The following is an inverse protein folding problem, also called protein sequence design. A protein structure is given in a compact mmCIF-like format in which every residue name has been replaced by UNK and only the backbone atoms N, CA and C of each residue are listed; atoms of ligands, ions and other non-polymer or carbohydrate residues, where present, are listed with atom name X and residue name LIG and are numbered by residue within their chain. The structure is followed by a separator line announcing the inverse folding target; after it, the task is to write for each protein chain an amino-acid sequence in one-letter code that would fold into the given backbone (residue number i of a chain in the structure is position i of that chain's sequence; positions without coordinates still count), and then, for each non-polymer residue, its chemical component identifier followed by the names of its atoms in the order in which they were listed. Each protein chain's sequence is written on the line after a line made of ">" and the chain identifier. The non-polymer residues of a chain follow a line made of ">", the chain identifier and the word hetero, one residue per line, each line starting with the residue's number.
data_IF_299332568315
#
_entry.id   IF_299332568315
#
_cell.length_a   1.000
_cell.length_b   1.000
_cell.length_c   1.000
_cell.angle_alpha   90.00
_cell.angle_beta   90.00
_cell.angle_gamma   90.00
#
_symmetry.space_group_name_H-M   'P 1'
#
loop_
_entity.id
_entity.type
_entity.pdbx_description
1 polymer ?
#
# COMPACT_ATOMS: atom_id res chain seq x y z
N UNK A 1 18.67 -0.09 17.17
CA UNK A 1 19.48 -0.17 16.79
C UNK A 1 18.71 -0.92 15.36
N UNK A 2 19.19 -0.60 13.98
CA UNK A 2 18.62 -1.61 12.97
C UNK A 2 18.70 -3.08 13.16
N UNK A 3 17.26 -3.68 12.77
CA UNK A 3 17.49 -4.98 12.96
C UNK A 3 17.98 -5.41 11.68
N UNK A 4 18.91 -6.68 12.25
CA UNK A 4 19.44 -7.42 10.60
C UNK A 4 18.75 -8.01 10.68
N UNK A 5 18.50 -8.40 9.31
CA UNK A 5 17.29 -9.20 8.87
C UNK A 5 18.03 -10.54 7.63
N UNK A 6 18.12 -11.35 7.76
CA UNK A 6 18.89 -12.53 6.77
C UNK A 6 17.60 -12.95 5.59
N UNK A 7 17.77 -12.90 4.48
CA UNK A 7 16.96 -13.99 3.36
C UNK A 7 18.08 -15.07 3.25
N UNK A 8 17.70 -16.28 2.84
CA UNK A 8 18.45 -17.18 2.36
C UNK A 8 17.14 -17.92 1.02
N UNK A 9 17.32 -17.26 -0.03
CA UNK A 9 16.72 -17.94 -1.05
C UNK A 9 17.13 -17.19 -2.09
N UNK A 10 16.64 -17.80 -3.83
CA UNK A 10 17.40 -17.93 -4.80
C UNK A 10 17.36 -16.46 -5.27
N UNK A 11 18.09 -15.86 -6.43
CA UNK A 11 18.03 -14.90 -7.51
C UNK A 11 16.75 -14.55 -8.45
N UNK A 12 16.21 -13.55 -8.41
CA UNK A 12 15.51 -13.43 -9.43
C UNK A 12 15.98 -12.36 -10.36
N UNK A 13 16.23 -12.78 -11.63
CA UNK A 13 16.83 -11.89 -12.51
C UNK A 13 15.55 -10.69 -12.83
N UNK A 14 14.43 -11.10 -13.09
CA UNK A 14 14.04 -10.18 -13.28
C UNK A 14 13.52 -9.29 -12.17
N UNK A 15 13.76 -9.05 -10.69
CA UNK A 15 13.41 -8.21 -9.47
C UNK A 15 12.68 -8.64 -8.85
N UNK A 16 11.56 -9.56 -9.18
CA UNK A 16 10.26 -8.75 -8.46
C UNK A 16 9.84 -9.89 -7.86
N UNK A 17 11.25 -10.97 -7.57
CA UNK A 17 10.54 -11.79 -6.03
C UNK A 17 12.01 -12.21 -5.80
N UNK A 18 12.35 -13.24 -4.75
CA UNK A 18 13.61 -13.95 -4.63
C UNK A 18 14.24 -13.05 -3.32
N UNK A 19 15.69 -12.87 -3.60
CA UNK A 19 15.87 -12.06 -2.60
C UNK A 19 15.92 -10.79 -3.21
N UNK A 20 16.01 -10.24 -4.15
CA UNK A 20 15.47 -8.94 -4.49
C UNK A 20 14.01 -8.51 -4.08
N UNK A 21 13.19 -8.93 -3.76
CA UNK A 21 11.72 -8.76 -2.87
C UNK A 21 11.97 -8.74 -1.91
N UNK A 22 12.96 -9.60 -1.17
CA UNK A 22 13.02 -9.45 0.19
C UNK A 22 13.85 -8.32 0.55
N UNK A 23 14.97 -8.15 0.41
CA UNK A 23 15.85 -6.73 -0.01
C UNK A 23 15.12 -5.57 0.20
N UNK A 24 14.61 -5.85 -0.64
CA UNK A 24 13.20 -4.22 -1.56
C UNK A 24 12.78 -4.55 0.21
N UNK A 25 11.88 -5.21 0.10
CA UNK A 25 10.99 -5.39 1.58
C UNK A 25 11.20 -4.94 3.08
N UNK A 26 12.60 -5.40 3.00
CA UNK A 26 13.37 -5.52 4.48
C UNK A 26 14.00 -4.01 4.24
N UNK A 27 14.38 -3.48 3.62
CA UNK A 27 15.15 -2.35 3.38
C UNK A 27 13.87 -1.10 3.59
N UNK A 28 12.98 -1.21 2.66
CA UNK A 28 11.70 -0.47 2.85
C UNK A 28 10.98 -0.09 4.37
N UNK A 29 10.98 -1.50 5.10
CA UNK A 29 10.55 -1.95 6.57
C UNK A 29 11.75 -1.03 7.41
N UNK A 30 12.62 -0.58 7.07
CA UNK A 30 13.69 -0.05 8.05
C UNK A 30 14.42 -1.18 8.53
N UNK A 31 14.94 -2.41 8.20
CA UNK A 31 16.33 -3.09 8.71
C UNK A 31 16.99 -3.17 7.25
N UNK A 32 18.00 -3.87 7.84
CA UNK A 32 19.38 -4.14 6.84
C UNK A 32 19.32 -5.35 6.60
N UNK A 33 19.50 -5.65 4.98
CA UNK A 33 18.76 -6.76 4.44
C UNK A 33 20.31 -7.43 4.29
N UNK A 34 20.20 -8.65 4.84
CA UNK A 34 21.36 -9.62 4.75
C UNK A 34 20.80 -10.67 3.51
N UNK A 35 21.45 -11.16 2.70
CA UNK A 35 21.57 -12.50 1.61
C UNK A 35 22.32 -13.85 1.55
N UNK A 36 21.84 -15.39 2.10
CA UNK A 36 22.80 -16.20 1.38
C UNK A 36 22.06 -16.74 0.36
N UNK A 37 22.65 -15.98 -1.08
CA UNK A 37 21.96 -16.90 -2.29
C UNK A 37 22.06 -18.82 -2.47
N UNK A 38 21.01 -19.01 -2.45
CA UNK A 38 20.62 -20.61 -2.82
C UNK A 38 20.80 -20.88 -4.47
N UNK A 39 20.18 -19.86 -5.30
CA UNK A 39 20.61 -20.24 -7.07
C UNK A 39 20.35 -19.22 -7.54
N UNK A 40 20.83 -18.67 -8.61
CA UNK A 40 20.15 -18.34 -9.79
C UNK A 40 19.30 -18.29 -10.56
N UNK A 41 18.62 -17.05 -11.05
CA UNK A 41 17.69 -17.67 -12.27
C UNK A 41 17.66 -16.84 -13.55
N UNK A 42 17.49 -17.71 -14.44
CA UNK A 42 17.26 -16.81 -15.68
C UNK A 42 15.89 -16.45 -15.74
N UNK A 43 15.36 -15.35 -15.04
CA UNK A 43 13.89 -15.24 -14.78
C UNK A 43 13.64 -14.02 -15.59
N UNK A 44 12.37 -13.85 -15.76
CA UNK A 44 11.10 -12.79 -15.87
C UNK A 44 9.99 -12.66 -16.10
N UNK A 45 9.05 -11.61 -16.46
CA UNK A 45 7.79 -11.74 -16.24
C UNK A 45 7.01 -12.36 -16.78
N UNK A 46 7.93 -13.66 -18.04
CA UNK A 46 7.26 -14.56 -18.44
C UNK A 46 7.33 -16.06 -18.23
N UNK A 47 8.25 -16.03 -17.13
CA UNK A 47 8.83 -17.54 -16.72
C UNK A 47 10.28 -17.62 -16.61
N UNK A 48 10.37 -18.49 -16.12
CA UNK A 48 11.94 -18.99 -15.94
C UNK A 48 12.42 -19.84 -17.31
N UNK A 49 14.04 -19.43 -17.28
CA UNK A 49 14.23 -19.65 -18.46
C UNK A 49 15.67 -20.79 -18.09
N UNK A 50 16.10 -20.57 -16.83
CA UNK A 50 17.05 -21.26 -16.30
C UNK A 50 17.51 -21.15 -15.13
N UNK A 51 18.18 -22.48 -13.98
CA UNK A 51 18.12 -22.12 -12.78
C UNK A 51 19.74 -22.90 -12.85
N UNK A 52 20.65 -21.88 -11.72
CA UNK A 52 21.99 -22.40 -11.78
C UNK A 52 22.06 -22.65 -9.75
N UNK A 53 22.06 -23.63 -9.51
CA UNK A 53 22.27 -23.94 -7.83
C UNK A 53 23.74 -23.86 -7.05
N UNK A 54 23.35 -23.38 -6.79
CA UNK A 54 24.77 -22.89 -5.83
C UNK A 54 25.15 -23.99 -4.69
N UNK A 55 26.33 -24.12 -5.25
CA UNK A 55 27.29 -25.27 -4.56
C UNK A 55 27.08 -25.24 -2.72
N UNK A 56 26.20 -26.56 -2.33
CA UNK A 56 25.90 -26.64 -0.42
C UNK A 56 26.75 -25.91 0.42
N UNK A 57 28.43 -26.00 0.16
CA UNK A 57 29.52 -25.47 0.61
C UNK A 57 29.64 -24.47 0.07
N UNK A 58 29.28 -23.77 -0.70
CA UNK A 58 29.53 -21.98 -0.57
C UNK A 58 27.86 -21.53 -0.30
N UNK A 59 27.18 -22.29 0.01
CA UNK A 59 25.89 -20.94 1.02
C UNK A 59 26.27 -21.82 2.61
N UNK A 60 27.06 -22.37 2.49
CA UNK A 60 27.71 -22.41 4.52
C UNK A 60 28.71 -21.55 4.60
N UNK A 61 29.63 -21.24 3.44
CA UNK A 61 30.21 -19.97 3.62
C UNK A 61 29.47 -19.03 3.71
N UNK A 62 29.00 -18.29 2.92
CA UNK A 62 27.67 -17.39 2.99
C UNK A 62 26.99 -17.27 4.54
N UNK A 63 26.19 -18.16 4.91
CA UNK A 63 25.82 -18.26 6.21
C UNK A 63 26.90 -18.04 7.69
N UNK A 64 28.05 -18.69 7.06
CA UNK A 64 28.88 -18.35 8.62
C UNK A 64 29.53 -17.27 8.22
N UNK A 65 29.83 -16.51 7.15
CA UNK A 65 30.15 -15.17 7.11
C UNK A 65 29.25 -13.76 7.26
N UNK A 66 27.97 -13.91 7.46
CA UNK A 66 27.10 -12.85 7.99
C UNK A 66 26.68 -13.46 9.08
N UNK A 67 26.60 -14.51 9.62
CA UNK A 67 25.94 -15.33 10.78
C UNK A 67 27.02 -14.53 12.22
N UNK A 68 28.52 -14.57 11.90
CA UNK A 68 29.58 -14.79 13.08
C UNK A 68 30.09 -13.14 12.85
N UNK A 69 29.54 -12.52 12.11
CA UNK A 69 30.53 -11.44 11.95
C UNK A 69 29.29 -10.07 12.46
N UNK A 70 27.83 -9.97 11.14
CA UNK A 70 27.33 -9.08 11.85
C UNK A 70 26.14 -9.93 12.60
N UNK A 71 26.14 -11.45 13.09
CA UNK A 71 24.34 -11.60 13.14
C UNK A 71 23.31 -11.46 13.18
N UNK A 72 22.31 -11.64 13.13
CA UNK A 72 20.87 -11.93 13.25
C UNK A 72 19.66 -11.55 14.37
N UNK A 73 18.75 -10.89 13.29
CA UNK A 73 17.97 -10.54 14.63
C UNK A 73 16.35 -11.34 14.26
N UNK A 74 16.41 -11.56 12.79
CA UNK A 74 15.31 -12.62 12.36
C UNK A 74 15.83 -13.40 10.76
N UNK A 75 15.18 -14.57 10.40
CA UNK A 75 15.66 -14.69 9.35
C UNK A 75 14.62 -15.39 8.22
N UNK A 76 14.47 -15.06 6.95
CA UNK A 76 13.54 -15.92 5.88
C UNK A 76 14.32 -16.87 5.62
N UNK A 77 13.21 -17.87 5.08
CA UNK A 77 14.10 -18.89 3.53
C UNK A 77 12.72 -18.89 2.45
N UNK A 78 13.45 -18.48 1.62
CA UNK A 78 12.39 -18.59 0.37
C UNK A 78 12.86 -19.77 -0.59
N UNK A 79 13.15 -20.07 -1.84
CA UNK A 79 13.31 -21.38 -2.58
C UNK A 79 14.69 -21.61 -2.03
N UNK A 80 14.83 -22.54 -1.49
CA UNK A 80 16.23 -23.34 -1.45
C UNK A 80 16.52 -24.31 -2.49
N UNK A 81 15.99 -24.57 -3.21
CA UNK A 81 16.74 -25.38 -4.46
C UNK A 81 16.82 -26.92 -4.31
N UNK A 82 17.36 -27.60 -4.52
CA UNK A 82 18.01 -29.14 -4.17
C UNK A 82 17.95 -29.53 -2.68
N UNK A 83 17.93 -30.76 -2.38
CA UNK A 83 17.89 -31.50 -1.47
C UNK A 83 19.39 -30.77 -0.33
N UNK A 84 20.21 -30.99 -1.03
CA UNK A 84 21.56 -30.55 -0.68
C UNK A 84 21.65 -29.27 0.18
N UNK A 85 21.01 -28.14 -0.51
CA UNK A 85 20.68 -26.60 0.49
C UNK A 85 19.81 -27.09 1.36
N UNK A 86 19.16 -27.34 1.41
CA UNK A 86 18.49 -27.79 2.35
C UNK A 86 18.45 -27.71 3.25
N UNK A 87 19.31 -29.21 3.51
CA UNK A 87 20.23 -30.00 4.47
C UNK A 87 21.27 -28.80 5.32
N UNK A 88 22.18 -28.06 4.51
CA UNK A 88 23.00 -27.37 4.74
C UNK A 88 22.75 -25.95 5.20
N UNK A 89 21.23 -25.59 5.09
CA UNK A 89 20.90 -24.41 5.42
C UNK A 89 20.17 -25.13 7.00
N UNK A 90 19.07 -25.77 6.95
CA UNK A 90 18.86 -26.51 8.12
C UNK A 90 19.66 -26.75 9.25
N UNK A 91 21.05 -27.21 9.12
CA UNK A 91 21.95 -27.24 9.77
C UNK A 91 22.56 -25.96 10.80
N UNK A 92 22.96 -25.27 9.85
CA UNK A 92 23.57 -23.72 9.78
C UNK A 92 22.39 -23.19 10.94
N UNK A 93 21.10 -23.26 10.44
CA UNK A 93 20.58 -22.38 11.25
C UNK A 93 20.26 -22.60 12.91
N UNK A 94 20.16 -24.13 13.00
CA UNK A 94 20.18 -24.77 13.94
C UNK A 94 21.35 -24.67 14.98
N UNK A 95 22.52 -24.42 13.91
CA UNK A 95 24.02 -24.59 14.92
C UNK A 95 24.19 -22.66 15.51
N UNK A 96 24.02 -22.40 14.65
CA UNK A 96 23.38 -20.57 14.98
C UNK A 96 22.46 -20.29 15.64
N UNK A 97 21.49 -21.10 16.20
CA UNK A 97 19.88 -20.51 16.87
C UNK A 97 19.40 -18.92 16.45
N UNK A 98 19.70 -19.34 15.09
CA UNK A 98 18.66 -17.90 14.46
C UNK A 98 16.96 -18.04 15.31
N UNK A 99 16.73 -16.76 15.46
CA UNK A 99 16.07 -16.42 16.07
C UNK A 99 14.92 -16.01 14.89
N UNK A 100 13.56 -15.87 15.70
CA UNK A 100 12.36 -15.24 14.39
C UNK A 100 12.19 -16.13 13.01
N UNK A 101 12.81 -17.15 13.08
CA UNK A 101 12.64 -17.78 11.41
C UNK A 101 11.83 -17.76 10.61
N UNK A 102 10.95 -17.31 10.10
CA UNK A 102 9.86 -17.43 8.86
C UNK A 102 10.18 -18.25 7.76
N UNK A 103 9.68 -19.31 7.07
CA UNK A 103 9.23 -20.38 6.77
C UNK A 103 8.83 -20.64 5.13
N UNK A 104 8.92 -19.79 4.58
CA UNK A 104 8.25 -19.53 2.87
C UNK A 104 8.38 -21.04 2.22
N UNK A 105 7.83 -21.93 2.37
CA UNK A 105 8.39 -23.26 1.71
C UNK A 105 8.41 -23.16 -0.41
N UNK A 106 7.94 -22.38 -0.22
CA UNK A 106 8.11 -22.28 -1.84
C UNK A 106 8.39 -23.77 -2.83
N UNK A 107 7.44 -24.15 -2.35
CA UNK A 107 7.41 -26.32 -3.66
C UNK A 107 6.59 -25.75 -4.77
N UNK A 108 5.98 -24.48 -5.15
CA UNK A 108 5.82 -24.47 -7.05
C UNK A 108 5.73 -23.05 -7.35
N UNK A 109 6.34 -22.99 -8.42
CA UNK A 109 6.30 -21.67 -8.83
C UNK A 109 4.93 -21.15 -8.91
N UNK A 110 4.96 -20.04 -9.31
CA UNK A 110 3.96 -19.46 -9.97
C UNK A 110 3.34 -19.92 -11.74
N UNK A 111 3.61 -20.85 -11.84
CA UNK A 111 3.37 -20.92 -13.21
C UNK A 111 2.96 -22.77 -12.94
N UNK A 112 3.05 -23.11 -11.87
CA UNK A 112 2.66 -24.71 -11.55
C UNK A 112 3.62 -25.34 -11.58
N UNK A 113 4.88 -25.09 -12.14
CA UNK A 113 5.99 -26.08 -12.17
C UNK A 113 6.63 -26.23 -10.81
N UNK A 114 6.90 -27.72 -10.33
CA UNK A 114 7.42 -28.04 -8.81
C UNK A 114 8.94 -27.75 -8.65
N UNK A 115 9.10 -26.93 -7.48
CA UNK A 115 10.65 -26.59 -7.49
C UNK A 115 10.99 -27.12 -6.40
N UNK A 116 10.35 -28.34 -6.18
CA UNK A 116 10.61 -29.04 -5.32
C UNK A 116 10.67 -30.82 -5.30
N UNK A 117 11.93 -31.57 -5.09
CA UNK A 117 11.52 -33.05 -5.18
C UNK A 117 11.00 -33.78 -4.32
N UNK A 118 10.30 -34.56 -4.04
CA UNK A 118 9.57 -35.47 -3.22
C UNK A 118 10.85 -35.60 -1.44
N UNK A 119 11.47 -35.93 -1.55
CA UNK A 119 13.12 -35.43 -0.77
C UNK A 119 12.99 -34.79 -0.18
N UNK A 120 13.59 -33.62 -0.89
CA UNK A 120 13.10 -32.31 -0.05
C UNK A 120 12.34 -31.72 0.41
N UNK A 121 11.07 -32.53 -0.29
CA UNK A 121 9.52 -32.02 0.45
C UNK A 121 9.44 -32.60 2.10
N UNK A 122 10.01 -33.85 2.38
CA UNK A 122 10.18 -34.61 3.28
C UNK A 122 11.01 -33.81 4.45
N UNK A 123 12.47 -33.42 3.59
CA UNK A 123 13.66 -32.92 4.47
C UNK A 123 12.87 -31.78 4.64
N UNK A 124 12.54 -31.00 4.41
CA UNK A 124 11.22 -29.72 4.69
C UNK A 124 10.73 -29.93 5.45
N UNK A 125 9.91 -30.61 6.17
CA UNK A 125 8.78 -31.24 7.30
C UNK A 125 9.77 -31.84 8.16
N UNK A 126 10.93 -32.59 7.99
CA UNK A 126 11.50 -32.90 9.41
C UNK A 126 12.18 -31.97 10.08
N UNK A 127 13.02 -31.24 8.82
CA UNK A 127 14.14 -30.42 9.61
C UNK A 127 14.15 -29.19 9.41
N UNK A 128 13.52 -28.35 8.28
CA UNK A 128 13.19 -27.08 8.06
C UNK A 128 12.00 -26.65 9.53
N UNK A 129 10.98 -27.11 9.05
CA UNK A 129 9.68 -26.63 9.86
C UNK A 129 10.21 -26.53 11.24
N UNK A 130 10.57 -27.52 11.90
CA UNK A 130 10.60 -27.69 13.11
C UNK A 130 11.45 -26.01 13.82
N UNK A 131 12.12 -25.99 12.66
CA UNK A 131 13.14 -24.64 13.40
C UNK A 131 12.00 -23.25 13.35
N UNK A 132 10.78 -23.36 12.26
CA UNK A 132 9.99 -21.87 11.65
C UNK A 132 9.44 -21.22 13.15
N UNK A 133 9.31 -19.94 13.52
CA UNK A 133 8.73 -19.04 14.48
C UNK A 133 7.70 -18.94 13.60
N UNK A 134 7.43 -18.89 12.31
CA UNK A 134 5.72 -19.17 11.63
C UNK A 134 6.89 -19.76 9.71
N UNK A 135 5.30 -21.15 9.70
CA UNK A 135 5.80 -21.33 8.23
C UNK A 135 4.88 -20.34 7.15
N UNK A 136 4.70 -19.71 6.44
CA UNK A 136 3.96 -19.33 5.59
C UNK A 136 3.40 -19.64 3.90
N UNK A 137 2.91 -21.08 3.84
CA UNK A 137 2.40 -21.91 2.98
C UNK A 137 1.04 -21.00 2.27
N UNK A 138 1.20 -20.48 0.75
CA UNK A 138 -0.08 -20.76 0.22
C UNK A 138 -0.93 -21.97 0.24
N UNK A 139 -2.21 -22.05 0.01
CA UNK A 139 -3.09 -23.54 -0.02
C UNK A 139 -2.68 -24.26 -0.86
N UNK A 140 -2.60 -24.28 -2.53
CA UNK A 140 -1.75 -25.19 -2.74
C UNK A 140 -0.44 -25.80 -2.29
N UNK A 141 0.89 -25.15 -1.65
CA UNK A 141 1.91 -25.80 -0.70
C UNK A 141 1.28 -26.11 0.69
N UNK A 142 -0.14 -25.87 1.59
CA UNK A 142 -0.44 -26.56 2.53
C UNK A 142 -1.02 -28.16 2.07
N UNK A 143 -1.72 -28.07 0.89
CA UNK A 143 -2.43 -29.41 0.36
C UNK A 143 -0.33 -30.55 0.09
N UNK A 144 0.13 -30.23 -0.57
CA UNK A 144 1.57 -30.77 -0.84
C UNK A 144 1.75 -30.80 0.93
N UNK A 145 2.01 -30.03 1.27
CA UNK A 145 2.43 -30.52 3.10
C UNK A 145 1.79 -31.56 3.81
N UNK A 146 0.53 -31.41 3.80
CA UNK A 146 -0.90 -31.91 4.34
C UNK A 146 -1.20 -33.42 3.67
N UNK A 147 -1.19 -33.35 2.41
CA UNK A 147 -1.29 -34.85 1.56
C UNK A 147 -2.94 -34.22 1.39
N UNK A 148 -3.27 -33.70 1.58
CA UNK A 148 -5.19 -32.79 1.44
C UNK A 148 -5.50 -31.94 0.64
N UNK A 149 -6.53 -32.06 -0.10
CA UNK A 149 -7.07 -30.75 -0.58
C UNK A 149 -7.90 -30.10 0.44
N UNK A 150 -7.86 -28.56 -0.07
CA UNK A 150 -8.42 -27.16 0.77
C UNK A 150 -9.57 -26.83 0.15
N UNK A 151 -10.95 -26.77 0.10
CA UNK A 151 -11.10 -26.24 -0.89
C UNK A 151 -12.52 -25.45 0.26
N UNK A 152 -12.43 -25.55 1.34
CA UNK A 152 -13.19 -24.63 2.40
C UNK A 152 -12.42 -24.00 3.46
N UNK A 153 -12.80 -23.02 4.29
CA UNK A 153 -11.96 -22.46 5.17
C UNK A 153 -12.07 -23.05 6.65
N UNK A 154 -12.81 -24.61 6.73
CA UNK A 154 -12.79 -25.45 7.53
C UNK A 154 -11.44 -26.55 7.55
N UNK A 155 -11.32 -26.75 6.39
CA UNK A 155 -10.33 -27.85 5.80
C UNK A 155 -8.58 -26.98 5.93
N UNK A 156 -8.70 -25.82 5.79
CA UNK A 156 -7.79 -24.34 6.02
C UNK A 156 -6.95 -24.58 7.40
N UNK A 157 -8.05 -24.50 8.22
CA UNK A 157 -7.84 -24.97 9.52
C UNK A 157 -7.12 -26.17 10.02
N UNK A 158 -7.98 -27.09 9.55
CA UNK A 158 -7.41 -28.38 9.75
C UNK A 158 -5.94 -28.61 9.23
N UNK A 159 -5.95 -28.34 7.84
CA UNK A 159 -4.28 -28.16 7.90
C UNK A 159 -3.72 -27.46 7.61
N UNK A 160 -3.96 -25.91 8.96
CA UNK A 160 -2.79 -25.49 9.69
C UNK A 160 -2.25 -26.34 10.83
N UNK A 161 -3.74 -26.74 11.45
CA UNK A 161 -3.46 -27.39 12.56
C UNK A 161 -2.30 -28.86 12.16
N UNK A 162 -2.15 -29.57 10.96
CA UNK A 162 -1.68 -30.50 10.66
C UNK A 162 -0.53 -30.41 10.40
N UNK A 163 -0.57 -28.97 9.46
CA UNK A 163 1.30 -28.14 9.76
C UNK A 163 1.92 -27.83 10.93
N UNK A 164 1.22 -27.55 12.06
CA UNK A 164 1.74 -27.04 13.11
C UNK A 164 2.39 -28.40 14.01
N UNK A 165 1.48 -29.65 13.80
CA UNK A 165 2.11 -30.80 14.20
C UNK A 165 3.59 -30.88 13.77
N UNK A 166 3.70 -30.61 12.65
CA UNK A 166 4.85 -30.78 11.96
C UNK A 166 6.34 -30.24 12.30
N UNK A 167 6.14 -29.49 13.79
CA UNK A 167 6.84 -28.47 14.59
C UNK A 167 7.34 -27.39 14.88
N UNK A 168 6.35 -26.43 13.65
CA UNK A 168 6.57 -24.97 13.72
C UNK A 168 5.64 -24.41 14.67
N UNK A 169 6.55 -23.69 14.97
CA UNK A 169 5.75 -22.53 16.34
C UNK A 169 4.63 -22.09 16.00
N UNK A 170 4.37 -21.51 14.78
CA UNK A 170 3.27 -21.08 14.26
C UNK A 170 3.04 -21.42 12.77
N UNK A 171 1.95 -21.34 12.25
CA UNK A 171 1.43 -21.50 10.83
C UNK A 171 0.24 -20.27 10.31
N UNK A 172 0.75 -19.91 9.22
CA UNK A 172 0.07 -19.03 8.26
C UNK A 172 -0.67 -19.23 7.20
N UNK A 173 -1.45 -19.71 6.85
CA UNK A 173 -1.89 -20.28 5.42
C UNK A 173 -2.55 -19.14 4.61
N UNK A 174 -1.42 -18.88 3.55
CA UNK A 174 -2.20 -17.76 2.34
C UNK A 174 -3.50 -18.29 1.72
N UNK A 175 -4.47 -17.62 2.14
CA UNK A 175 -5.84 -17.77 1.39
C UNK A 175 -6.10 -17.21 0.01
N UNK A 176 -5.10 -16.07 -0.47
CA UNK A 176 -5.85 -15.68 -1.64
C UNK A 176 -5.87 -16.02 -2.90
N UNK A 177 -5.76 -17.47 -2.88
CA UNK A 177 -5.83 -18.47 -3.76
C UNK A 177 -7.87 -19.05 -3.83
N UNK A 178 -8.68 -18.97 -2.42
CA UNK A 178 -9.84 -19.11 -2.66
C UNK A 178 -10.52 -18.44 -3.18
N UNK A 179 -12.06 -18.36 -3.15
CA UNK A 179 -13.18 -17.45 -3.85
C UNK A 179 -13.75 -16.90 -2.69
N UNK A 180 -13.69 -15.11 -3.05
CA UNK A 180 -14.03 -14.38 -2.24
C UNK A 180 -12.92 -13.05 -1.52
N UNK A 181 -12.97 -12.65 -0.19
CA UNK A 181 -11.89 -11.73 0.58
C UNK A 181 -10.76 -12.84 0.47
N UNK A 182 -9.44 -11.78 0.51
CA UNK A 182 -8.32 -12.21 0.72
C UNK A 182 -8.10 -13.18 2.09
N UNK A 183 -8.49 -13.47 2.64
CA UNK A 183 -8.04 -14.64 4.35
C UNK A 183 -6.56 -15.41 4.13
N UNK A 184 -6.08 -14.83 5.01
CA UNK A 184 -5.07 -15.73 5.68
C UNK A 184 -5.14 -15.81 7.39
N UNK A 185 -4.92 -17.35 7.28
CA UNK A 185 -5.37 -17.75 8.76
C UNK A 185 -3.79 -18.44 9.14
N UNK A 186 -3.80 -17.48 10.43
CA UNK A 186 -3.00 -17.72 11.32
C UNK A 186 -2.95 -18.57 12.40
N UNK A 187 -2.43 -19.70 12.54
CA UNK A 187 -2.55 -20.35 13.88
C UNK A 187 -1.72 -20.55 14.95
N UNK A 188 -1.31 -20.56 16.17
CA UNK A 188 -0.42 -20.65 17.42
C UNK A 188 0.03 -21.59 18.08
N UNK A 189 -0.80 -22.58 17.44
CA UNK A 189 -1.29 -23.84 18.68
C UNK A 189 -2.36 -24.37 19.71
N UNK A 190 -3.21 -22.85 19.43
CA UNK A 190 -4.36 -22.81 20.20
C UNK A 190 -5.75 -22.03 19.23
N UNK A 191 -5.20 -20.88 19.21
CA UNK A 191 -6.38 -19.73 18.57
C UNK A 191 -6.04 -19.64 17.20
N UNK A 192 -7.24 -19.36 16.55
CA UNK A 192 -7.10 -19.18 14.95
C UNK A 192 -7.32 -17.51 14.60
N UNK A 193 -6.44 -16.98 13.94
CA UNK A 193 -6.61 -15.44 13.91
C UNK A 193 -6.90 -15.35 12.47
N UNK A 194 -7.94 -14.44 11.89
CA UNK A 194 -8.36 -14.46 10.46
C UNK A 194 -7.51 -12.91 10.03
N UNK A 195 -7.05 -12.61 9.23
CA UNK A 195 -6.16 -11.11 8.48
C UNK A 195 -7.34 -10.98 7.16
N UNK A 196 -7.83 -10.62 7.35
CA UNK A 196 -8.56 -9.97 5.87
C UNK A 196 -8.82 -8.78 5.29
N UNK A 197 -8.16 -9.20 4.16
CA UNK A 197 -8.13 -7.52 3.29
C UNK A 197 -8.94 -7.61 1.91
N UNK A 198 -8.96 -6.47 1.46
CA UNK A 198 -9.60 -6.18 0.18
C UNK A 198 -8.70 -7.47 -1.00
N UNK A 199 -9.51 -8.10 -1.45
CA UNK A 199 -9.36 -8.46 -3.01
C UNK A 199 -8.79 -7.81 -4.11
N UNK A 200 -7.76 -6.97 -4.70
CA UNK A 200 -6.80 -6.50 -5.46
C UNK A 200 -6.84 -6.78 -6.56
N UNK A 201 -7.97 -6.67 -7.94
CA UNK A 201 -8.15 -7.21 -9.00
C UNK A 201 -7.14 -6.86 -10.32
N UNK A 202 -6.04 -7.30 -9.98
CA UNK A 202 -4.47 -7.29 -11.01
C UNK A 202 -3.59 -8.56 -10.96
N UNK A 203 -3.29 -8.54 -12.60
CA UNK A 203 -2.32 -9.77 -13.05
C UNK A 203 -1.03 -9.84 -12.78
N UNK A 204 -0.81 -7.93 -11.97
CA UNK A 204 0.88 -8.11 -11.62
C UNK A 204 0.98 -8.33 -10.15
N UNK A 205 1.05 -9.42 -9.59
CA UNK A 205 1.09 -10.30 -8.64
C UNK A 205 2.26 -10.73 -8.21
N UNK A 206 3.53 -10.72 -9.04
CA UNK A 206 4.74 -11.32 -8.94
C UNK A 206 5.17 -11.26 -7.69
N UNK A 207 6.26 -12.07 -6.81
CA UNK A 207 6.52 -11.83 -5.59
C UNK A 207 5.83 -11.60 -4.35
N UNK A 208 4.43 -11.95 -4.39
CA UNK A 208 3.70 -11.71 -3.18
C UNK A 208 3.83 -12.29 -2.19
N UNK A 209 4.50 -13.87 -2.03
CA UNK A 209 4.90 -14.72 -1.29
C UNK A 209 5.79 -14.14 -0.65
N UNK A 210 7.12 -13.87 -1.37
CA UNK A 210 8.35 -13.41 -1.04
C UNK A 210 7.86 -12.14 -0.22
N UNK A 211 7.59 -10.55 -0.68
CA UNK A 211 7.45 -9.57 -0.34
C UNK A 211 6.23 -9.85 1.27
N UNK A 212 5.60 -10.75 1.58
CA UNK A 212 4.76 -11.34 2.80
C UNK A 212 5.81 -11.70 3.79
N UNK A 213 6.41 -12.92 3.97
CA UNK A 213 7.56 -13.47 3.95
C UNK A 213 8.73 -12.45 4.45
N UNK A 214 8.98 -11.48 4.18
CA UNK A 214 10.40 -10.83 4.18
C UNK A 214 9.64 -9.63 5.16
N UNK A 215 8.65 -9.01 4.62
CA UNK A 215 7.58 -7.94 5.63
C UNK A 215 7.33 -8.55 7.33
N UNK A 216 7.58 -10.04 7.30
CA UNK A 216 7.02 -10.68 9.13
C UNK A 216 8.44 -10.34 9.06
N UNK A 217 9.42 -11.29 8.45
CA UNK A 217 10.75 -11.43 9.42
C UNK A 217 11.50 -9.97 9.46
N UNK A 218 10.92 -8.97 9.00
CA UNK A 218 11.45 -7.59 9.48
C UNK A 218 10.86 -6.96 10.32
N UNK A 219 9.43 -6.79 10.96
CA UNK A 219 9.16 -6.77 11.53
C UNK A 219 8.99 -7.57 12.81
N UNK A 220 9.34 -8.97 12.85
CA UNK A 220 9.92 -9.45 13.81
C UNK A 220 11.30 -9.03 14.51
N UNK A 221 11.94 -8.82 13.57
CA UNK A 221 13.28 -8.45 13.73
C UNK A 221 13.32 -6.86 14.80
N UNK A 222 12.33 -6.37 14.57
CA UNK A 222 12.29 -5.05 15.29
C UNK A 222 11.41 -5.78 16.87
N UNK A 223 11.16 -6.94 17.34
CA UNK A 223 10.94 -7.14 18.32
C UNK A 223 9.20 -7.02 18.49
N UNK A 224 8.37 -7.09 17.01
CA UNK A 224 7.14 -7.01 17.12
C UNK A 224 6.74 -8.47 17.78
N UNK A 225 5.20 -8.52 18.09
CA UNK A 225 4.87 -9.59 18.02
C UNK A 225 4.14 -10.39 16.88
N UNK A 226 3.83 -11.48 17.00
CA UNK A 226 3.73 -12.07 15.42
C UNK A 226 2.49 -11.90 14.93
N UNK A 227 1.25 -11.73 15.58
CA UNK A 227 0.09 -11.02 15.15
C UNK A 227 0.23 -9.58 14.77
N UNK A 228 0.80 -8.86 15.21
CA UNK A 228 1.37 -7.26 15.10
C UNK A 228 2.08 -7.41 13.16
N UNK A 229 3.22 -8.67 13.28
CA UNK A 229 4.24 -8.19 12.37
C UNK A 229 3.37 -8.95 11.07
N UNK A 230 2.47 -9.64 11.15
CA UNK A 230 1.40 -10.48 10.13
C UNK A 230 0.62 -9.18 9.50
N UNK A 231 -0.15 -8.25 10.53
CA UNK A 231 -1.23 -7.27 10.12
C UNK A 231 -0.16 -6.41 9.88
N UNK A 232 0.77 -6.19 9.83
CA UNK A 232 1.84 -5.06 9.16
C UNK A 232 2.25 -5.08 7.75
N UNK A 233 2.38 -6.52 7.94
CA UNK A 233 3.25 -7.56 6.38
C UNK A 233 1.93 -7.54 5.49
N UNK A 234 0.93 -7.97 6.05
CA UNK A 234 -0.53 -7.96 4.89
C UNK A 234 -0.99 -6.32 4.19
N UNK A 235 -0.97 -5.34 5.65
CA UNK A 235 -1.06 -4.57 5.18
C UNK A 235 0.04 -3.93 3.77
N UNK A 236 0.95 -3.80 4.38
CA UNK A 236 2.28 -3.60 3.28
C UNK A 236 2.25 -4.16 1.92
N UNK A 237 2.00 -5.38 2.00
CA UNK A 237 1.68 -6.22 0.38
C UNK A 237 0.31 -6.05 0.11
N UNK A 238 -0.93 -5.70 0.96
CA UNK A 238 -2.06 -5.02 0.19
C UNK A 238 -1.77 -4.04 -0.56
N UNK A 239 -0.89 -2.98 -0.05
CA UNK A 239 -0.59 -1.30 -0.69
C UNK A 239 0.13 -1.77 -1.99
N UNK A 240 1.39 -2.57 -1.72
CA UNK A 240 2.18 -2.69 -3.17
C UNK A 240 1.46 -3.38 -4.14
N UNK A 241 0.35 -4.66 -4.01
CA UNK A 241 -0.28 -5.19 -4.82
C UNK A 241 -1.09 -3.92 -5.91
N UNK A 242 -1.73 -2.92 -4.61
CA UNK A 242 -2.29 -1.98 -5.57
C UNK A 242 -1.95 -1.06 -6.05
N UNK A 243 -0.39 -0.85 -5.76
CA UNK A 243 0.26 0.39 -6.64
C UNK A 243 1.17 -0.43 -7.91
N UNK A 244 0.79 -1.68 -8.11
CA UNK A 244 1.75 -2.63 -8.71
C UNK A 244 1.88 -2.10 -10.19
N UNK A 245 3.24 -2.10 -10.60
CA UNK A 245 3.47 -1.62 -11.78
C UNK A 245 3.17 -2.31 -12.96
N UNK A 246 3.01 -2.03 -14.62
CA UNK A 246 2.90 -3.02 -15.03
C UNK A 246 4.77 -3.11 -16.06
N UNK A 247 5.25 -4.14 -15.37
CA UNK A 247 6.65 -4.10 -15.80
C UNK A 247 6.24 -5.31 -16.75
N UNK A 248 7.83 -5.48 -17.96
CA UNK A 248 7.36 -6.81 -18.57
C UNK A 248 5.75 -6.95 -19.44
N UNK A 249 5.92 -7.89 -20.40
CA UNK A 249 5.01 -8.28 -21.23
C UNK A 249 4.08 -9.63 -20.41
N UNK A 250 4.63 -10.13 -19.46
CA UNK A 250 3.82 -11.32 -18.43
C UNK A 250 3.35 -10.61 -16.93
N UNK A 251 3.82 -11.57 -16.08
CA UNK A 251 2.76 -10.96 -14.78
C UNK A 251 3.91 -10.12 -14.00
N UNK A 252 3.54 -9.40 -14.20
CA UNK A 252 4.14 -8.07 -13.80
C UNK A 252 4.55 -7.82 -11.83
N UNK A 253 5.44 -7.66 -11.36
CA UNK A 253 5.55 -7.59 -9.79
C UNK A 253 4.67 -6.64 -9.30
N UNK A 254 4.56 -6.83 -8.09
CA UNK A 254 4.30 -5.80 -7.22
C UNK A 254 5.05 -4.62 -6.94
N UNK A 255 4.73 -3.77 -6.39
CA UNK A 255 5.43 -2.39 -6.40
C UNK A 255 5.86 -1.96 -4.87
N UNK A 256 6.93 -2.76 -4.23
CA UNK A 256 7.69 -2.79 -3.59
C UNK A 256 7.24 -1.25 -2.52
N UNK A 257 8.29 -0.38 -3.49
CA UNK A 257 8.27 0.99 -3.25
C UNK A 257 6.72 2.00 -3.27
N UNK A 258 6.02 1.43 -3.97
CA UNK A 258 4.83 2.12 -3.61
C UNK A 258 3.91 2.55 -2.51
N UNK A 259 4.42 1.96 -1.13
CA UNK A 259 3.46 1.83 0.34
C UNK A 259 4.69 3.25 0.87
N UNK A 260 5.72 3.02 0.34
CA UNK A 260 6.47 4.34 1.08
C UNK A 260 6.40 5.53 0.21
N UNK A 261 6.65 5.54 -1.00
CA UNK A 261 6.31 6.82 -2.22
C UNK A 261 4.86 7.44 -1.20
N UNK A 262 3.91 6.55 -0.70
CA UNK A 262 2.77 7.32 -1.09
C UNK A 262 2.93 8.30 0.87
N UNK A 263 3.92 7.62 1.70
CA UNK A 263 4.33 8.42 2.65
C UNK A 263 4.95 9.59 2.46
N UNK A 264 5.59 9.78 1.47
CA UNK A 264 6.71 10.57 1.00
C UNK A 264 6.16 11.44 0.79
N UNK A 265 4.83 11.16 -0.57
CA UNK A 265 4.10 12.22 -0.82
C UNK A 265 2.78 12.45 -0.07
N UNK A 266 2.73 12.24 1.51
CA UNK A 266 2.10 12.09 2.32
C UNK A 266 2.44 13.50 3.18
N UNK A 267 3.58 13.71 3.10
CA UNK A 267 4.66 14.80 3.60
C UNK A 267 4.73 16.23 2.34
N UNK A 268 5.24 15.76 1.52
CA UNK A 268 4.67 17.02 0.24
C UNK A 268 3.57 17.39 0.12
N UNK A 269 2.40 17.00 0.52
CA UNK A 269 1.03 17.54 0.61
C UNK A 269 1.05 18.19 1.66
N UNK A 270 1.43 18.29 2.69
CA UNK A 270 1.46 18.52 4.03
C UNK A 270 1.92 19.74 4.13
N UNK A 271 2.91 19.80 3.20
CA UNK A 271 4.26 21.04 3.03
C UNK A 271 3.64 22.13 2.28
N UNK A 272 3.16 21.64 0.91
CA UNK A 272 2.98 22.30 0.09
C UNK A 272 1.52 23.24 0.49
N UNK A 273 0.79 22.20 0.80
CA UNK A 273 -0.61 23.26 1.70
C UNK A 273 -0.19 23.96 3.03
N UNK A 274 0.76 23.94 3.87
CA UNK A 274 1.10 25.36 4.81
C UNK A 274 2.00 26.17 3.95
N UNK A 275 2.88 26.07 2.47
CA UNK A 275 3.15 26.97 1.71
C UNK A 275 2.21 27.94 0.97
N UNK A 276 1.26 27.26 0.61
CA UNK A 276 0.13 27.96 0.19
C UNK A 276 -0.72 28.93 1.08
N UNK A 277 -0.58 28.40 2.40
CA UNK A 277 -1.84 28.91 3.28
C UNK A 277 -0.74 30.39 3.91
N UNK A 278 0.55 30.01 3.74
CA UNK A 278 1.39 31.35 4.20
C UNK A 278 1.63 32.05 2.82
N UNK A 279 1.25 31.79 2.13
CA UNK A 279 0.81 33.31 0.89
C UNK A 279 -0.49 33.59 0.63
N UNK A 280 -1.52 32.75 1.30
CA UNK A 280 -2.77 33.31 1.02
C UNK A 280 -2.53 33.95 2.71
N UNK A 281 -2.10 33.54 3.65
CA UNK A 281 -2.26 34.75 4.83
C UNK A 281 -1.52 35.97 4.32
N UNK A 282 0.00 35.98 3.90
CA UNK A 282 0.29 37.27 3.69
C UNK A 282 -0.06 38.09 2.48
N UNK A 283 -0.61 37.88 1.66
CA UNK A 283 -1.94 38.35 0.62
C UNK A 283 -2.93 38.61 1.60
N UNK A 284 -3.33 38.97 2.62
CA UNK A 284 -4.27 38.53 3.02
C UNK A 284 -5.91 38.56 2.75
N UNK A 285 -6.18 37.21 1.87
CA UNK A 285 -7.32 37.16 0.82
C UNK A 285 -8.96 36.83 1.88
N UNK A 286 -9.10 37.39 3.27
CA UNK A 286 -10.20 37.28 4.52
C UNK A 286 -11.04 38.23 3.45
N UNK A 287 -11.10 38.96 2.83
CA UNK A 287 -12.32 39.54 1.26
C UNK A 287 -13.17 38.46 0.93
N UNK A 288 -12.58 37.14 0.42
CA UNK A 288 -12.80 36.02 -0.02
C UNK A 288 -13.09 35.41 0.80
N UNK A 289 -13.67 35.25 1.85
CA UNK A 289 -13.93 33.97 2.72
C UNK A 289 -15.68 34.25 2.85
N UNK A 290 -16.33 33.05 3.04
CA UNK A 290 -17.63 33.50 2.76
C UNK A 290 -18.20 32.97 4.28
N UNK A 291 -19.04 33.25 4.81
CA UNK A 291 -19.46 32.64 6.05
C UNK A 291 -19.29 31.60 6.69
N UNK A 292 -19.23 30.32 5.68
CA UNK A 292 -18.99 28.95 6.20
C UNK A 292 -17.37 29.05 6.45
N UNK A 293 -16.64 30.04 6.35
CA UNK A 293 -15.27 29.72 5.96
C UNK A 293 -14.31 28.99 4.66
N UNK A 294 -13.43 29.21 4.29
CA UNK A 294 -12.37 28.68 3.43
C UNK A 294 -12.09 27.74 3.88
N UNK A 295 -11.87 26.40 2.45
CA UNK A 295 -10.27 25.42 2.85
C UNK A 295 -9.86 25.01 1.65
N UNK A 296 -9.03 24.99 1.78
CA UNK A 296 -7.66 24.28 1.20
C UNK A 296 -7.72 22.91 1.45
N UNK A 297 -7.48 22.09 0.08
CA UNK A 297 -7.52 20.68 0.04
C UNK A 297 -6.45 20.05 -0.84
N UNK A 298 -5.91 18.91 -0.84
CA UNK A 298 -4.97 18.59 -1.71
C UNK A 298 -4.85 16.89 -1.51
N UNK A 299 -4.80 16.41 -2.89
CA UNK A 299 -4.93 15.12 -2.47
C UNK A 299 -3.85 14.32 -3.12
N UNK A 300 -3.24 12.89 -2.59
CA UNK A 300 -2.57 11.98 -3.17
C UNK A 300 -2.78 11.98 -4.54
N UNK A 301 -1.38 11.26 -5.28
CA UNK A 301 -2.05 11.10 -6.56
C UNK A 301 -2.82 10.06 -6.88
N UNK A 302 -3.23 9.03 -6.15
CA UNK A 302 -4.05 8.18 -6.03
C UNK A 302 -5.49 8.09 -5.04
N UNK A 303 -5.41 9.43 -5.03
CA UNK A 303 -6.05 9.10 -4.01
C UNK A 303 -7.68 8.86 -4.15
N UNK A 304 -8.24 7.44 -3.40
CA UNK A 304 -9.35 6.57 -3.45
C UNK A 304 -10.73 7.21 -2.27
N UNK A 305 -10.10 7.91 -1.20
CA UNK A 305 -11.14 8.17 -0.28
C UNK A 305 -10.77 9.41 0.60
N UNK A 306 -11.67 10.28 1.29
CA UNK A 306 -11.13 11.14 2.08
C UNK A 306 -10.31 11.35 2.84
N UNK A 307 -9.49 9.70 3.20
CA UNK A 307 -8.29 9.90 4.00
C UNK A 307 -7.15 9.93 3.24
N UNK A 308 -7.22 10.23 2.14
CA UNK A 308 -5.86 10.49 1.03
C UNK A 308 -5.99 11.98 0.44
N UNK A 309 -6.92 12.50 1.14
CA UNK A 309 -7.14 14.03 1.04
C UNK A 309 -6.91 14.89 2.32
N UNK A 310 -5.81 15.70 2.33
CA UNK A 310 -5.32 16.68 3.43
C UNK A 310 -6.40 17.63 3.38
N UNK A 311 -6.71 18.74 4.38
CA UNK A 311 -7.23 20.00 4.69
C UNK A 311 -6.89 20.34 5.42
N UNK A 312 -7.33 21.46 6.25
CA UNK A 312 -6.89 22.50 7.55
C UNK A 312 -8.29 22.30 7.94
N UNK A 313 -7.99 21.38 9.37
CA UNK A 313 -9.09 21.45 10.68
C UNK A 313 -9.68 22.37 10.81
N UNK A 314 -10.41 22.83 11.06
CA UNK A 314 -11.22 24.16 11.59
C UNK A 314 -11.17 25.18 10.36
N UNK A 315 -11.06 24.69 9.06
CA UNK A 315 -11.10 25.80 7.46
C UNK A 315 -9.87 27.01 8.29
N UNK A 316 -9.65 27.73 7.07
CA UNK A 316 -9.37 29.50 7.54
C UNK A 316 -10.30 30.12 8.49
N UNK A 317 -9.96 30.78 9.25
CA UNK A 317 -10.76 31.32 9.74
C UNK A 317 -10.90 33.04 10.23
N UNK A 318 -11.48 33.86 9.90
CA UNK A 318 -11.63 35.63 9.72
C UNK A 318 -11.15 35.49 11.24
N UNK A 319 -9.88 36.21 11.85
CA UNK A 319 -9.50 36.34 13.31
C UNK A 319 -8.81 37.99 13.60
N UNK A 320 -9.70 38.92 14.23
CA UNK A 320 -8.51 40.34 14.53
C UNK A 320 -8.31 41.04 12.84
N UNK A 321 -9.23 40.42 11.84
CA UNK A 321 -9.20 41.02 10.31
C UNK A 321 -8.15 40.51 9.59
N UNK A 322 -7.57 39.02 10.31
CA UNK A 322 -6.70 38.85 9.03
C UNK A 322 -6.91 37.06 9.27
N UNK A 323 -6.31 36.29 8.09
CA UNK A 323 -7.09 34.79 7.65
C UNK A 323 -5.97 33.93 8.78
N UNK A 324 -6.55 33.23 9.49
CA UNK A 324 -6.04 32.26 10.70
C UNK A 324 -6.29 30.87 9.84
N UNK A 325 -5.75 30.13 10.18
CA UNK A 325 -5.87 28.37 11.05
C UNK A 325 -6.05 27.65 12.09
N UNK A 326 -6.94 27.35 12.81
CA UNK A 326 -6.84 26.95 13.94
C UNK A 326 -5.54 25.61 14.56
N UNK A 327 -5.78 24.84 13.35
CA UNK A 327 -4.20 23.42 13.26
C UNK A 327 -3.87 23.89 11.95
N UNK A 328 -2.60 23.11 11.40
CA UNK A 328 -2.04 22.53 10.76
C UNK A 328 -2.63 21.81 9.60
N UNK A 329 -2.32 21.86 8.78
CA UNK A 329 -3.58 20.81 7.29
C UNK A 329 -2.78 19.25 7.97
N UNK A 330 -3.81 18.44 7.49
CA UNK A 330 -4.04 17.02 8.01
C UNK A 330 -4.98 15.94 7.28
N UNK A 331 -4.97 15.05 7.26
CA UNK A 331 -5.32 13.87 6.21
C UNK A 331 -7.03 13.52 6.68
N UNK A 332 -7.61 13.44 5.66
CA UNK A 332 -9.12 13.33 6.30
C UNK A 332 -10.09 14.55 7.11
N UNK A 333 -8.97 16.03 6.97
CA UNK A 333 -9.59 17.07 7.75
C UNK A 333 -11.01 17.66 7.40
N UNK A 334 -11.00 16.98 5.53
CA UNK A 334 -12.30 18.20 5.47
C UNK A 334 -13.28 17.27 4.30
N UNK A 335 -14.63 16.84 4.30
CA UNK A 335 -15.04 15.98 3.34
C UNK A 335 -15.56 16.46 2.33
N UNK A 336 -15.92 18.06 2.90
CA UNK A 336 -16.65 18.91 2.14
C UNK A 336 -15.39 18.95 0.33
N UNK A 337 -14.02 19.39 0.84
CA UNK A 337 -12.88 19.84 -0.23
C UNK A 337 -12.87 18.37 -0.71
N UNK A 338 -12.70 17.10 0.40
CA UNK A 338 -11.90 16.25 -0.56
C UNK A 338 -13.06 15.64 -1.41
N UNK A 339 -14.18 15.86 -0.80
CA UNK A 339 -15.59 15.24 -2.32
C UNK A 339 -15.23 16.17 -3.73
N UNK A 340 -15.03 17.47 -3.96
CA UNK A 340 -14.76 18.57 -5.12
C UNK A 340 -13.60 17.11 -5.59
N UNK A 341 -12.30 17.35 -4.91
CA UNK A 341 -11.32 17.19 -5.29
C UNK A 341 -11.42 15.89 -5.93
N UNK A 342 -11.46 14.30 -5.01
CA UNK A 342 -12.01 13.62 -5.50
C UNK A 342 -13.19 13.28 -6.64
N UNK A 343 -14.04 13.95 -7.00
CA UNK A 343 -14.96 14.21 -8.39
C UNK A 343 -14.53 14.86 -9.03
N UNK A 344 -13.16 15.55 -9.00
CA UNK A 344 -12.40 16.14 -10.12
C UNK A 344 -11.30 14.92 -10.49
N UNK A 345 -11.09 14.79 -9.92
CA UNK A 345 -9.81 13.50 -10.28
C UNK A 345 -10.44 12.20 -10.40
N UNK A 346 -11.88 11.93 -11.02
CA UNK A 346 -12.25 11.00 -11.61
C UNK A 346 -12.44 11.22 -12.82
N UNK A 347 -12.14 12.63 -13.29
CA UNK A 347 -12.10 13.13 -15.03
C UNK A 347 -10.76 13.62 -15.23
N UNK A 348 -10.09 14.14 -14.60
CA UNK A 348 -8.66 14.02 -14.58
C UNK A 348 -7.88 13.98 -13.15
N UNK A 349 -7.19 12.73 -13.27
CA UNK A 349 -6.14 12.41 -12.33
C UNK A 349 -5.55 13.93 -11.78
N UNK A 350 -4.94 14.78 -12.57
CA UNK A 350 -3.81 15.45 -11.85
C UNK A 350 -4.41 16.52 -11.39
N UNK A 351 -5.79 16.79 -11.45
CA UNK A 351 -6.85 17.61 -10.55
C UNK A 351 -7.09 17.45 -9.52
N UNK A 352 -5.57 17.59 -8.47
CA UNK A 352 -5.80 16.94 -7.05
C UNK A 352 -5.76 18.10 -6.07
N UNK A 353 -6.02 19.74 -6.46
CA UNK A 353 -6.35 20.66 -5.19
C UNK A 353 -7.37 21.68 -5.95
N UNK A 354 -8.02 22.20 -4.35
CA UNK A 354 -9.32 22.64 -4.87
C UNK A 354 -9.15 23.39 -3.41
N UNK A 355 -10.00 24.99 -3.39
CA UNK A 355 -10.36 25.91 -2.07
C UNK A 355 -11.67 26.25 -2.82
N UNK A 356 -12.59 26.15 -1.84
CA UNK A 356 -13.88 27.56 -1.58
C UNK A 356 -13.84 28.58 -1.19
N UNK A 357 -14.54 29.39 -1.84
CA UNK A 357 -14.37 30.88 -1.72
C UNK A 357 -16.07 31.11 -2.14
N UNK A 358 -15.98 32.76 -1.55
CA UNK A 358 -17.69 33.29 -0.93
C UNK A 358 -17.79 33.53 -2.74
N UNK A 359 -18.73 33.40 -2.91
CA UNK A 359 -19.64 34.08 -4.08
C UNK A 359 -19.83 35.47 -3.94
N UNK A 360 -19.61 36.05 -5.17
CA UNK A 360 -19.66 37.59 -5.56
C UNK A 360 -19.79 37.52 -6.91
N UNK A 361 -20.88 38.90 -7.46
CA UNK A 361 -20.50 38.75 -9.15
C UNK A 361 -18.84 39.73 -9.62
N UNK A 362 -18.85 40.34 -8.19
CA UNK A 362 -17.98 41.05 -8.59
C UNK A 362 -15.94 40.24 -8.44
N UNK A 363 -16.35 38.92 -7.51
CA UNK A 363 -15.48 37.90 -7.51
C UNK A 363 -15.49 37.07 -9.01
N UNK A 364 -17.01 36.95 -9.83
CA UNK A 364 -16.50 36.73 -10.62
C UNK A 364 -15.93 37.28 -12.08
N UNK A 365 -16.28 38.65 -11.94
CA UNK A 365 -15.41 39.48 -12.94
C UNK A 365 -14.50 39.52 -12.86
N UNK A 366 -13.84 39.27 -11.82
CA UNK A 366 -12.41 39.50 -11.73
C UNK A 366 -11.79 38.07 -12.04
N UNK A 367 -12.41 37.31 -11.78
CA UNK A 367 -12.06 35.70 -12.59
C UNK A 367 -12.22 35.70 -14.10
N UNK A 368 -13.16 36.40 -14.92
CA UNK A 368 -13.52 36.53 -16.18
C UNK A 368 -12.09 37.44 -17.01
N UNK A 369 -11.67 38.26 -16.28
CA UNK A 369 -10.89 39.13 -16.64
C UNK A 369 -9.43 39.25 -16.15
N UNK A 370 -9.46 37.93 -15.37
CA UNK A 370 -8.25 37.23 -15.35
C UNK A 370 -8.00 36.15 -16.44
N UNK A 371 -8.88 35.52 -17.17
CA UNK A 371 -9.46 34.56 -18.01
C UNK A 371 -9.13 33.05 -17.49
N UNK A 372 -9.40 33.36 -16.30
CA UNK A 372 -9.99 31.69 -16.07
C UNK A 372 -11.35 31.53 -16.54
N UNK A 373 -11.19 30.20 -17.08
CA UNK A 373 -12.33 29.11 -17.03
C UNK A 373 -13.65 29.02 -16.56
N UNK A 374 -14.91 29.78 -15.93
CA UNK A 374 -15.65 29.70 -15.66
C UNK A 374 -17.04 29.03 -15.80
N UNK A 375 -17.56 27.88 -14.87
CA UNK A 375 -18.73 27.08 -15.11
C UNK A 375 -19.37 27.14 -13.89
N UNK A 376 -21.37 26.75 -14.01
CA UNK A 376 -21.86 26.62 -12.91
C UNK A 376 -22.81 26.02 -12.96
N UNK A 377 -23.25 25.13 -11.45
CA UNK A 377 -24.61 24.33 -11.95
C UNK A 377 -25.66 25.21 -10.57
N UNK A 378 -27.32 24.44 -10.97
CA UNK A 378 -28.39 24.95 -10.46
C UNK A 378 -28.42 24.19 -9.36
N UNK A 379 -28.68 24.52 -7.93
CA UNK A 379 -28.73 22.98 -7.33
C UNK A 379 -30.83 22.40 -6.56
N UNK A 380 -31.48 23.45 -7.60
CA UNK A 380 -32.97 23.14 -7.95
C UNK A 380 -33.03 21.69 -8.85
N UNK A 381 -31.76 21.67 -9.49
CA UNK A 381 -31.75 20.86 -11.08
C UNK A 381 -31.37 19.14 -10.09
N UNK A 382 -30.98 19.18 -9.17
CA UNK A 382 -30.52 18.32 -8.12
C UNK A 382 -31.53 17.22 -8.26
N UNK A 383 -31.51 16.27 -8.39
CA UNK A 383 -32.59 14.80 -8.14
C UNK A 383 -33.11 14.62 -6.58
N UNK A 384 -34.39 14.51 -6.43
CA UNK A 384 -34.51 14.60 -5.42
C UNK A 384 -34.09 13.26 -4.61
N UNK A 385 -33.80 12.00 -5.30
CA UNK A 385 -33.18 11.07 -4.47
C UNK A 385 -31.84 11.89 -4.25
N UNK A 386 -30.97 12.24 -4.65
CA UNK A 386 -29.41 13.02 -4.54
C UNK A 386 -29.78 13.60 -3.30
N UNK A 387 -30.89 14.54 -3.30
CA UNK A 387 -30.98 15.74 -2.40
C UNK A 387 -31.41 15.19 -0.44
N UNK A 388 -31.60 14.03 -0.72
CA UNK A 388 -31.84 12.76 0.72
C UNK A 388 -31.06 12.26 1.39
N UNK A 389 -29.50 12.02 0.61
CA UNK A 389 -28.76 11.74 1.05
C UNK A 389 -27.52 12.59 1.30
N UNK A 390 -27.12 13.03 2.31
CA UNK A 390 -26.78 13.93 3.09
C UNK A 390 -25.21 13.65 2.88
N UNK A 391 -24.81 14.84 2.27
CA UNK A 391 -23.18 15.24 1.57
C UNK A 391 -23.33 14.44 -0.25
N UNK A 392 -24.19 14.28 -0.48
CA UNK A 392 -24.23 14.30 -2.50
C UNK A 392 -24.42 14.93 -3.16
N UNK A 393 -25.16 16.08 -2.69
CA UNK A 393 -25.53 17.34 -3.38
C UNK A 393 -24.39 18.19 -4.26
N UNK A 394 -22.84 17.65 -3.55
CA UNK A 394 -21.75 18.91 -3.94
C UNK A 394 -21.00 18.02 -5.17
N UNK A 395 -21.24 16.60 -4.89
CA UNK A 395 -20.69 15.66 -6.02
C UNK A 395 -21.13 15.55 -7.05
N UNK A 396 -22.78 16.10 -7.13
CA UNK A 396 -23.35 15.76 -7.98
C UNK A 396 -23.33 17.02 -8.76
N UNK A 397 -23.28 18.29 -8.28
CA UNK A 397 -23.40 19.64 -8.98
C UNK A 397 -22.23 19.33 -9.58
N UNK A 398 -20.73 19.45 -9.28
CA UNK A 398 -19.73 19.29 -9.43
C UNK A 398 -19.54 18.43 -10.88
N UNK A 399 -19.57 16.99 -10.52
CA UNK A 399 -19.74 16.06 -11.55
C UNK A 399 -20.62 16.40 -12.66
N UNK A 400 -22.11 16.95 -12.91
CA UNK A 400 -23.18 17.94 -13.51
C UNK A 400 -22.09 18.49 -14.80
N UNK A 401 -21.34 19.06 -14.24
CA UNK A 401 -20.38 20.12 -14.71
C UNK A 401 -19.24 19.70 -15.93
N UNK A 402 -18.67 19.07 -15.21
CA UNK A 402 -17.63 18.10 -15.78
C UNK A 402 -17.86 17.17 -16.86
N UNK A 403 -18.87 16.76 -16.24
CA UNK A 403 -19.73 15.81 -17.48
C UNK A 403 -19.90 16.42 -18.97
N UNK A 404 -20.35 17.64 -19.05
CA UNK A 404 -20.74 18.62 -19.90
C UNK A 404 -19.99 19.52 -20.47
N UNK A 405 -18.17 19.45 -20.05
CA UNK A 405 -17.62 19.93 -20.38
C UNK A 405 -15.85 19.22 -20.86
N UNK A 406 -15.27 19.72 -21.95
CA UNK A 406 -14.18 18.65 -22.75
C UNK A 406 -12.92 18.77 -21.77
N UNK A 407 -12.76 20.09 -20.75
CA UNK A 407 -11.92 20.34 -20.32
C UNK A 407 -12.63 20.84 -18.86
N UNK A 408 -11.56 20.53 -17.48
CA UNK A 408 -11.85 21.00 -16.00
C UNK A 408 -11.51 22.26 -16.05
N UNK A 409 -12.60 22.95 -15.97
CA UNK A 409 -13.04 24.37 -15.53
C UNK A 409 -12.26 25.04 -14.40
N UNK A 410 -11.12 26.04 -14.26
CA UNK A 410 -10.66 27.09 -13.36
C UNK A 410 -12.09 27.13 -12.00
N UNK A 411 -13.01 27.37 -12.57
CA UNK A 411 -14.03 27.85 -10.89
C UNK A 411 -15.29 27.19 -11.77
N UNK A 412 -15.96 26.35 -10.81
CA UNK A 412 -17.53 26.17 -10.63
C UNK A 412 -18.25 26.85 -9.47
N UNK A 413 -19.12 27.36 -9.37
CA UNK A 413 -19.72 27.94 -9.03
C UNK A 413 -21.50 27.50 -8.95
N UNK A 414 -22.21 27.78 -7.46
CA UNK A 414 -23.74 27.99 -7.51
C UNK A 414 -24.12 28.64 -6.63
N UNK A 415 -25.11 29.49 -6.87
CA UNK A 415 -25.65 30.26 -6.41
C UNK A 415 -26.62 30.06 -5.02
N UNK A 416 -26.20 29.02 -4.26
CA UNK A 416 -26.85 28.31 -2.81
C UNK A 416 -28.21 27.68 -3.36
N UNK A 417 -29.24 27.30 -2.40
CA UNK A 417 -30.31 26.85 -2.03
C UNK A 417 -30.78 27.74 -0.90
N UNK A 418 -32.04 27.07 -0.31
CA UNK A 418 -32.58 27.44 1.21
C UNK A 418 -31.53 26.59 2.29
N UNK A 419 -31.03 27.19 2.97
CA UNK A 419 -30.27 26.86 3.90
C UNK A 419 -28.46 26.19 3.47
N UNK A 420 -28.06 26.82 2.40
CA UNK A 420 -26.93 26.54 1.73
C UNK A 420 -26.39 27.67 1.12
N UNK A 421 -25.59 28.32 1.52
CA UNK A 421 -24.32 29.58 1.23
C UNK A 421 -23.82 29.49 -0.58
N UNK A 422 -24.26 30.38 -0.87
CA UNK A 422 -23.67 30.58 -3.18
C UNK A 422 -22.26 30.39 -2.68
N UNK A 423 -21.66 29.37 -3.57
CA UNK A 423 -20.40 29.19 -3.49
C UNK A 423 -19.66 29.48 -4.80
N UNK A 424 -18.55 29.66 -4.27
CA UNK A 424 -17.47 29.06 -5.99
C UNK A 424 -16.13 28.48 -5.61
N UNK A 425 -15.80 27.77 -5.96
CA UNK A 425 -14.59 26.20 -6.11
C UNK A 425 -13.63 26.65 -7.30
N UNK A 426 -12.39 27.03 -6.79
CA UNK A 426 -11.37 26.87 -7.55
C UNK A 426 -10.46 25.64 -7.35
N UNK A 427 -10.64 25.32 -8.89
CA UNK A 427 -10.11 24.20 -9.33
C UNK A 427 -8.73 24.10 -9.36
N UNK A 428 -7.52 23.45 -9.22
CA UNK A 428 -6.38 23.33 -9.85
C UNK A 428 -5.34 21.55 -9.72
N UNK A 429 -4.36 22.00 -10.40
CA UNK A 429 -3.29 20.54 -9.94
C UNK A 429 -2.78 20.44 -8.66
N UNK A 430 -2.30 21.98 -8.08
CA UNK A 430 -1.94 21.96 -6.94
C UNK A 430 -2.04 22.85 -5.79
N UNK A 431 -1.83 22.84 -4.78
CA UNK A 431 -1.63 24.29 -3.73
C UNK A 431 -1.63 25.77 -4.64
N UNK A 432 -0.30 25.81 -4.94
CA UNK A 432 0.07 26.89 -5.60
C UNK A 432 -0.71 27.47 -6.51
N UNK A 433 -1.07 26.50 -7.97
CA UNK A 433 -2.00 26.65 -8.69
C UNK A 433 -3.40 27.23 -8.41
N UNK A 434 -3.90 26.64 -7.56
CA UNK A 434 -5.19 26.90 -6.77
C UNK A 434 -5.04 28.42 -6.05
N UNK A 435 -3.98 28.53 -5.15
CA UNK A 435 -3.58 29.99 -4.46
C UNK A 435 -3.35 30.81 -5.49
N UNK A 436 -2.43 30.96 -6.52
CA UNK A 436 -2.42 31.73 -7.63
C UNK A 436 -3.40 32.10 -8.38
N UNK A 437 -4.99 30.98 -8.44
CA UNK A 437 -6.03 31.70 -9.03
C UNK A 437 -6.87 32.32 -8.11
N UNK A 438 -6.69 32.35 -7.05
CA UNK A 438 -7.04 32.51 -5.66
C UNK A 438 -7.44 34.35 -5.36
N UNK A 439 -5.53 34.25 -5.86
CA UNK A 439 -4.89 35.90 -5.80
C UNK A 439 -5.50 36.63 -6.99
N UNK A 440 -6.12 36.47 -8.03
CA UNK A 440 -6.59 36.79 -8.92
C UNK A 440 -7.90 36.79 -8.87
N UNK A 441 -8.38 36.94 -7.59
CA UNK A 441 -9.86 37.06 -7.41
C UNK A 441 -10.24 38.06 -5.94
N UNK A 442 -9.37 38.45 -5.81
CA UNK A 442 -8.93 39.68 -4.70
C UNK A 442 -9.08 40.98 -4.89
#
# INVERSE_FOLDING_TARGET
>A
MVPRILTIAGSDSGGGAGIQADLKTITLLGGYGMSAVTALTAQNTLGVFGIHEVPPEFVARQLEAVLTDIGVDAAKTGMLGGSGVLKTVSRKLRKFRVPNLVVDPVMVSKNGARLLNPEAEEFLRQELIPLAMVVTPNVPEAEVLTGKRIRTPKEMREAAVRIWKMGARHVLIKGGHLRGPAIDLLYDGERFQEFIEERVQTLHTHGTGCTLSAAIAAELGKGKDLREAVAVAKRFLTAAIRMATPLGHGRGPVNHYGPIQREIEKYEVIRRLKDAFHLLHRENIVGLLPEVQSNLGYALSWAQGFGDVAAFPGRFVRAAGELTRVADPDFGASRHIAQIILTAMVYDPEMRSAMNVKYDESVLSRARKAGLSIRHFNRRDEPPSIKRKEGSSLSWGVQAVLERTRQIPDIIFDRGDVGKEPMIRVLGRNPEEVTKKVLRLR
#
